data_IF_475092964188
#
_entry.id   IF_475092964188
#
_cell.length_a   1.000
_cell.length_b   1.000
_cell.length_c   1.000
_cell.angle_alpha   90.00
_cell.angle_beta   90.00
_cell.angle_gamma   90.00
#
_symmetry.space_group_name_H-M   'P 1'
#
loop_
_entity.id
_entity.type
_entity.pdbx_description
1 polymer ?
#
# COMPACT_ATOMS: atom_id res chain seq x y z
N UNK A 1 6.58 13.85 17.08
CA UNK A 1 6.50 12.43 17.03
C UNK A 1 5.18 11.40 17.46
N UNK A 2 4.78 11.37 16.60
CA UNK A 2 3.95 10.25 17.25
C UNK A 2 4.13 8.55 17.26
N UNK A 3 3.56 7.80 18.42
CA UNK A 3 3.54 6.71 18.88
C UNK A 3 2.79 5.85 18.47
N UNK A 4 3.57 4.98 17.53
CA UNK A 4 2.21 4.05 16.59
C UNK A 4 1.98 2.30 17.49
N UNK A 5 1.20 2.00 16.94
CA UNK A 5 0.07 1.35 17.60
C UNK A 5 1.26 0.18 17.91
N UNK A 6 2.12 -0.51 17.26
CA UNK A 6 3.30 -1.08 17.72
C UNK A 6 4.10 -1.05 19.01
N UNK A 7 4.01 0.35 19.13
CA UNK A 7 4.84 0.99 20.65
C UNK A 7 4.31 0.98 21.34
N UNK A 8 2.91 1.04 20.97
CA UNK A 8 1.76 1.33 22.02
C UNK A 8 1.28 0.08 22.68
N UNK A 9 1.30 -0.95 21.77
CA UNK A 9 1.06 -2.38 21.72
C UNK A 9 2.17 -2.95 23.25
N UNK A 10 3.43 -2.76 22.63
CA UNK A 10 4.53 -3.37 23.78
C UNK A 10 4.52 -2.87 24.66
N UNK A 11 3.92 -1.51 25.34
CA UNK A 11 3.95 -0.84 26.58
C UNK A 11 2.46 -1.28 27.49
N UNK A 12 1.78 -1.21 26.80
CA UNK A 12 0.23 -1.48 26.79
C UNK A 12 -0.51 -2.59 25.92
N UNK A 13 -0.01 -4.00 26.37
CA UNK A 13 -0.63 -5.22 25.51
C UNK A 13 -2.16 -5.09 25.49
N UNK A 14 -3.16 -5.51 24.60
CA UNK A 14 -4.20 -6.12 24.45
C UNK A 14 -4.37 -7.14 25.42
N UNK A 15 -5.17 -7.54 26.48
CA UNK A 15 -6.00 -8.15 27.70
C UNK A 15 -5.45 -9.66 26.58
N UNK A 16 -6.05 -9.68 25.23
CA UNK A 16 -6.00 -11.13 24.53
C UNK A 16 -4.59 -11.33 23.86
N UNK A 17 -4.16 -10.24 24.31
CA UNK A 17 -2.70 -10.81 23.48
C UNK A 17 -1.32 -11.46 24.99
N UNK A 18 -2.56 -11.37 26.20
CA UNK A 18 -1.28 -11.96 27.26
C UNK A 18 -1.63 -13.40 27.26
N UNK A 19 -0.68 -14.27 27.24
CA UNK A 19 -0.09 -15.82 26.67
C UNK A 19 -0.77 -16.41 25.44
N UNK A 20 -1.10 -15.77 24.76
CA UNK A 20 -1.82 -16.32 23.38
C UNK A 20 -0.44 -16.83 22.31
N UNK A 21 -1.05 -17.62 21.63
CA UNK A 21 -0.46 -18.19 20.70
C UNK A 21 -0.71 -17.22 19.52
N UNK A 22 0.38 -16.82 18.86
CA UNK A 22 0.02 -15.59 18.35
C UNK A 22 0.78 -15.69 16.71
N UNK A 23 -0.24 -15.40 15.85
CA UNK A 23 0.79 -15.09 14.34
C UNK A 23 0.74 -13.76 14.21
N UNK A 24 1.92 -13.52 13.28
CA UNK A 24 2.05 -11.86 13.00
C UNK A 24 2.13 -11.04 11.41
N UNK A 25 1.24 -10.83 10.94
CA UNK A 25 1.40 -10.21 9.79
C UNK A 25 2.44 -9.10 9.76
N UNK A 26 3.55 -9.02 9.08
CA UNK A 26 4.00 -8.02 9.15
C UNK A 26 4.64 -8.07 7.73
N UNK A 27 5.83 -7.11 7.27
CA UNK A 27 6.18 -6.88 6.29
C UNK A 27 7.88 -6.20 6.50
N UNK A 28 9.01 -5.75 5.92
CA UNK A 28 10.16 -4.90 6.35
C UNK A 28 9.87 -3.23 6.51
N UNK A 29 8.78 -2.71 6.48
CA UNK A 29 7.83 -1.58 6.61
C UNK A 29 7.51 -1.57 7.84
N UNK A 30 7.85 -2.96 8.95
CA UNK A 30 6.70 -3.12 9.76
C UNK A 30 8.08 -3.06 11.37
N UNK A 31 8.31 -1.56 11.22
CA UNK A 31 9.36 -1.06 12.20
C UNK A 31 8.96 -0.33 13.14
N UNK A 32 9.41 -0.26 14.79
CA UNK A 32 9.35 1.06 14.92
C UNK A 32 9.94 2.25 14.99
N UNK A 33 10.01 3.06 15.99
CA UNK A 33 11.11 4.55 16.08
C UNK A 33 12.87 4.59 15.80
N UNK A 34 13.12 3.37 15.90
CA UNK A 34 14.28 2.68 15.71
C UNK A 34 14.84 1.31 14.44
N UNK A 35 13.99 1.31 13.92
CA UNK A 35 14.03 0.54 12.76
C UNK A 35 14.34 -0.83 13.34
N UNK A 36 13.73 -1.41 14.55
CA UNK A 36 13.56 -2.25 14.99
C UNK A 36 12.31 -3.02 14.35
N UNK A 37 12.62 -4.13 13.47
CA UNK A 37 11.69 -5.23 13.49
C UNK A 37 10.37 -5.57 14.36
N UNK A 38 8.93 -5.68 13.75
CA UNK A 38 8.11 -5.88 15.00
C UNK A 38 8.22 -7.34 15.30
N UNK A 39 8.41 -8.00 14.05
CA UNK A 39 8.95 -9.63 15.27
C UNK A 39 9.57 -9.29 15.40
N UNK A 40 10.97 -9.14 15.70
CA UNK A 40 12.03 -9.15 16.47
C UNK A 40 11.54 -8.93 17.43
N UNK A 41 10.80 -7.53 18.23
CA UNK A 41 10.22 -6.60 19.11
C UNK A 41 9.01 -7.82 19.73
N UNK A 42 8.05 -8.57 19.05
CA UNK A 42 7.21 -9.16 19.42
C UNK A 42 7.77 -10.56 20.35
N UNK A 43 9.03 -10.74 19.75
CA UNK A 43 9.19 -12.33 20.05
C UNK A 43 10.20 -11.69 21.45
N UNK A 44 10.55 -10.58 21.66
CA UNK A 44 11.56 -10.22 22.82
C UNK A 44 10.25 -9.53 23.96
N UNK A 45 9.26 -9.40 23.40
CA UNK A 45 8.40 -8.61 24.59
C UNK A 45 6.98 -10.28 25.22
N UNK A 46 7.21 -10.91 24.18
CA UNK A 46 6.38 -12.04 24.31
C UNK A 46 7.12 -13.51 24.08
N UNK A 47 7.88 -13.92 24.64
CA UNK A 47 8.41 -14.81 24.35
C UNK A 47 7.80 -16.29 24.37
N UNK A 48 7.90 -16.63 23.61
CA UNK A 48 7.41 -17.91 23.32
C UNK A 48 6.28 -18.29 22.60
N UNK A 49 5.44 -16.81 22.40
CA UNK A 49 4.23 -16.82 22.01
C UNK A 49 3.92 -16.80 20.23
N UNK A 50 5.10 -16.50 19.46
CA UNK A 50 5.25 -16.03 18.22
C UNK A 50 5.08 -17.37 17.48
N UNK A 51 3.98 -18.06 17.01
CA UNK A 51 3.99 -19.35 16.43
C UNK A 51 4.41 -19.26 15.62
N UNK A 52 3.80 -18.00 14.25
CA UNK A 52 3.95 -18.09 12.73
C UNK A 52 3.99 -17.08 11.77
N UNK A 53 4.68 -16.02 11.05
CA UNK A 53 4.45 -15.64 10.81
C UNK A 53 3.88 -15.52 9.29
N UNK A 54 3.13 -14.57 8.86
CA UNK A 54 2.22 -14.05 7.28
C UNK A 54 3.01 -13.14 6.55
N UNK A 55 2.90 -13.12 5.59
CA UNK A 55 3.58 -11.98 4.31
C UNK A 55 2.76 -11.54 3.73
N UNK A 56 2.67 -10.43 3.71
CA UNK A 56 1.89 -9.91 2.33
C UNK A 56 2.18 -9.70 0.86
N UNK A 57 1.96 -9.34 0.19
CA UNK A 57 2.78 -8.74 -1.13
C UNK A 57 3.92 -8.23 -0.82
N UNK A 58 4.72 -8.77 -2.12
CA UNK A 58 6.32 -8.47 -2.02
C UNK A 58 7.16 -9.16 -0.83
N UNK A 59 6.25 -10.00 0.08
CA UNK A 59 7.10 -10.90 0.79
C UNK A 59 7.73 -10.27 2.11
N UNK A 60 8.28 -10.95 3.24
CA UNK A 60 8.63 -9.98 4.62
C UNK A 60 9.89 -9.23 4.46
N UNK A 61 10.57 -8.99 3.08
CA UNK A 61 11.97 -8.34 2.97
C UNK A 61 11.81 -7.56 1.98
N UNK A 62 10.57 -7.34 1.03
CA UNK A 62 10.05 -6.61 -0.18
C UNK A 62 11.24 -7.23 -0.96
N UNK A 63 11.66 -7.93 -1.48
CA UNK A 63 12.80 -8.68 -2.32
C UNK A 63 12.24 -9.00 -3.49
N UNK A 64 11.13 -9.02 -4.05
CA UNK A 64 10.15 -9.12 -5.04
C UNK A 64 9.63 -7.82 -6.03
N UNK A 65 10.66 -7.08 -6.60
CA UNK A 65 10.18 -5.63 -7.87
C UNK A 65 8.54 -6.09 -7.93
N UNK A 66 8.60 -7.16 -8.85
CA UNK A 66 7.43 -6.85 -9.85
C UNK A 66 5.98 -7.19 -9.20
N UNK A 67 4.73 -6.34 -9.58
CA UNK A 67 3.53 -6.87 -9.11
C UNK A 67 3.42 -7.98 -9.71
N UNK A 68 2.92 -9.21 -8.97
CA UNK A 68 2.43 -10.65 -9.56
C UNK A 68 3.37 -11.95 -9.44
N UNK A 69 4.65 -11.41 -8.59
CA UNK A 69 5.47 -12.66 -8.37
C UNK A 69 5.17 -12.97 -7.69
N UNK A 70 4.96 -14.27 -7.09
CA UNK A 70 4.73 -15.36 -5.85
C UNK A 70 6.29 -14.96 -5.01
N UNK A 71 5.66 -14.88 -3.63
CA UNK A 71 6.90 -15.15 -2.62
C UNK A 71 6.72 -16.64 -1.57
N UNK A 72 7.72 -17.47 -1.65
CA UNK A 72 7.24 -18.59 -1.03
C UNK A 72 7.26 -18.32 -0.10
N UNK A 73 7.01 -20.13 0.68
CA UNK A 73 6.82 -20.37 2.70
C UNK A 73 8.32 -20.13 3.04
N UNK A 74 8.46 -19.95 4.49
CA UNK A 74 9.89 -19.98 4.56
C UNK A 74 9.77 -20.65 6.19
N UNK A 75 11.21 -19.80 6.45
CA UNK A 75 11.59 -20.43 8.07
C UNK A 75 11.77 -18.66 8.19
N UNK A 76 11.82 -17.93 9.27
CA UNK A 76 12.81 -16.76 9.87
C UNK A 76 13.77 -17.18 9.81
N UNK A 77 14.93 -16.85 9.41
CA UNK A 77 16.26 -17.21 9.51
C UNK A 77 16.76 -17.00 11.01
N UNK A 78 16.48 -15.59 12.33
CA UNK A 78 16.91 -15.67 13.25
C UNK A 78 16.08 -16.25 14.40
N UNK A 79 14.50 -16.22 14.06
CA UNK A 79 13.39 -17.00 15.02
C UNK A 79 13.07 -18.56 15.06
N UNK A 80 13.40 -18.94 13.81
CA UNK A 80 13.15 -20.13 13.38
C UNK A 80 11.56 -20.36 13.64
N UNK A 81 10.43 -19.54 12.78
CA UNK A 81 9.07 -19.85 12.92
C UNK A 81 8.60 -19.81 11.61
N UNK A 82 7.70 -20.09 11.79
CA UNK A 82 7.31 -20.40 9.83
C UNK A 82 7.32 -18.89 9.51
N UNK A 83 7.10 -18.91 8.19
CA UNK A 83 7.02 -17.47 7.32
C UNK A 83 5.88 -18.00 6.02
N UNK A 84 4.70 -17.98 6.28
CA UNK A 84 4.03 -18.16 5.41
C UNK A 84 3.35 -17.02 4.59
N UNK A 85 3.21 -17.23 3.14
CA UNK A 85 3.22 -15.73 2.31
C UNK A 85 1.59 -15.80 2.25
N UNK A 86 0.85 -14.66 2.04
CA UNK A 86 -0.63 -14.27 1.50
C UNK A 86 -0.63 -13.92 0.81
N UNK A 87 0.45 -14.27 -0.74
CA UNK A 87 0.37 -13.66 -1.70
C UNK A 87 0.84 -14.69 -3.10
N UNK A 88 1.23 -16.08 -2.69
CA UNK A 88 1.65 -17.06 -3.43
C UNK A 88 0.02 -17.84 -3.79
N UNK A 89 -0.37 -19.02 -3.55
CA UNK A 89 -1.53 -19.62 -3.71
C UNK A 89 -2.81 -19.52 -2.93
N UNK A 90 -2.74 -18.55 -1.81
CA UNK A 90 -3.53 -18.03 -0.96
C UNK A 90 -3.61 -17.14 -0.65
N UNK A 91 -4.66 -15.71 -0.98
CA UNK A 91 -4.49 -14.41 -0.24
C UNK A 91 -5.18 -14.32 1.22
N UNK A 92 -5.86 -15.74 2.09
CA UNK A 92 -6.14 -15.70 2.89
C UNK A 92 -4.98 -16.85 3.97
N UNK A 93 -5.02 -16.19 5.19
CA UNK A 93 -4.14 -17.26 5.83
C UNK A 93 -5.01 -18.82 6.12
N UNK A 94 -4.37 -19.68 6.06
CA UNK A 94 -4.75 -21.01 5.91
C UNK A 94 -5.49 -21.45 7.45
N UNK A 95 -6.51 -21.99 7.28
CA UNK A 95 -7.05 -22.59 8.31
C UNK A 95 -6.54 -23.29 9.05
N UNK A 96 -5.80 -24.57 8.89
CA UNK A 96 -5.53 -25.61 10.09
C UNK A 96 -4.26 -24.70 10.57
N UNK A 97 -3.66 -23.41 10.08
CA UNK A 97 -2.71 -22.45 10.53
C UNK A 97 -3.78 -21.86 11.74
N UNK A 98 -4.23 -21.18 11.18
CA UNK A 98 -5.29 -20.53 12.17
C UNK A 98 -6.10 -20.76 13.40
N UNK A 99 -6.48 -21.92 13.14
CA UNK A 99 -7.32 -22.97 14.20
C UNK A 99 -5.71 -23.19 15.60
N UNK A 100 -4.66 -23.10 15.11
CA UNK A 100 -3.94 -23.09 15.84
C UNK A 100 -3.49 -22.00 16.95
N UNK A 101 -4.08 -20.82 16.69
CA UNK A 101 -3.54 -19.44 16.77
C UNK A 101 -5.04 -18.66 17.79
N UNK A 102 -4.64 -18.11 18.91
CA UNK A 102 -5.13 -17.45 20.23
C UNK A 102 -5.64 -15.86 19.56
N UNK A 103 -5.04 -15.39 18.89
CA UNK A 103 -5.07 -14.40 17.85
C UNK A 103 -4.08 -14.14 16.67
N UNK A 104 -4.39 -13.38 15.56
CA UNK A 104 -3.17 -13.17 14.34
C UNK A 104 -3.27 -11.37 14.94
N UNK A 105 -2.12 -11.06 15.31
CA UNK A 105 -1.82 -9.29 15.11
C UNK A 105 -1.18 -9.24 13.37
N UNK A 106 -1.58 -7.58 12.96
CA UNK A 106 -1.72 -7.39 11.74
C UNK A 106 -0.76 -6.16 12.03
N UNK A 107 0.38 -5.71 11.59
CA UNK A 107 1.46 -4.37 11.31
C UNK A 107 1.49 -4.00 10.29
N UNK A 108 1.22 -3.55 9.57
CA UNK A 108 1.35 -3.17 8.11
C UNK A 108 1.23 -1.29 7.59
N UNK A 109 2.39 -1.04 7.13
CA UNK A 109 2.41 0.32 6.72
C UNK A 109 1.18 0.46 5.20
N UNK A 110 0.72 0.74 5.50
CA UNK A 110 -0.08 0.96 4.18
C UNK A 110 0.28 2.46 3.23
N UNK A 111 -1.11 2.51 2.35
CA UNK A 111 -0.17 4.37 1.61
C UNK A 111 -1.59 4.82 1.17
N UNK A 112 -2.72 4.86 1.55
CA UNK A 112 -3.72 5.19 1.59
C UNK A 112 -4.68 5.49 0.74
N UNK A 113 -3.96 4.06 -0.42
CA UNK A 113 -4.72 4.12 -1.59
C UNK A 113 -5.43 2.95 -1.88
N UNK A 114 -6.43 2.89 -2.95
CA UNK A 114 -7.37 1.38 -2.42
C UNK A 114 -7.16 0.66 -3.20
N UNK A 115 -6.50 0.56 -4.13
CA UNK A 115 -5.76 -0.75 -4.94
C UNK A 115 -4.23 -1.24 -4.57
N UNK A 116 -3.64 -0.65 -3.57
CA UNK A 116 -2.57 -1.35 -3.04
C UNK A 116 -3.35 -2.05 -2.10
N UNK A 117 -2.47 -3.18 -1.65
CA UNK A 117 -3.42 -4.95 -1.98
C UNK A 117 -3.13 -5.12 -0.29
N UNK A 118 -2.39 -4.27 0.55
CA UNK A 118 -2.29 -4.56 2.22
C UNK A 118 -3.46 -4.23 2.79
N UNK A 119 -4.88 -3.08 2.40
CA UNK A 119 -5.98 -3.17 3.33
C UNK A 119 -6.61 -4.33 2.56
N UNK A 120 -6.32 -5.09 1.81
CA UNK A 120 -7.61 -6.20 0.93
C UNK A 120 -7.00 -7.63 1.72
N UNK A 121 -5.30 -7.32 1.75
CA UNK A 121 -4.79 -8.74 2.70
C UNK A 121 -5.82 -8.74 4.14
N UNK A 122 -5.79 -7.54 4.79
CA UNK A 122 -6.09 -7.16 5.49
C UNK A 122 -7.83 -7.66 6.40
N UNK A 123 -8.91 -7.51 4.96
CA UNK A 123 -10.02 -7.51 5.26
C UNK A 123 -9.82 -9.11 4.67
N UNK A 124 -9.32 -10.17 3.54
CA UNK A 124 -9.24 -11.50 3.90
C UNK A 124 -8.44 -12.18 5.40
N UNK A 125 -7.88 -11.56 5.66
CA UNK A 125 -7.79 -12.37 7.52
C UNK A 125 -8.52 -11.42 8.22
N UNK A 126 -9.62 -10.68 8.43
CA UNK A 126 -10.55 -10.43 9.24
C UNK A 126 -11.75 -11.70 8.62
N UNK A 127 -11.93 -12.33 7.30
CA UNK A 127 -12.91 -13.31 7.11
C UNK A 127 -12.11 -14.80 8.04
N UNK A 128 -11.09 -14.68 7.60
CA UNK A 128 -10.75 -16.38 8.08
C UNK A 128 -10.21 -16.55 9.70
N UNK A 129 -10.00 -14.84 9.89
CA UNK A 129 -9.88 -15.28 11.44
C UNK A 129 -11.64 -15.01 12.25
N UNK A 130 -12.89 -14.64 11.61
CA UNK A 130 -14.33 -14.96 11.89
C UNK A 130 -14.67 -16.51 11.61
N UNK A 131 -14.20 -17.00 10.61
CA UNK A 131 -14.45 -18.34 10.24
C UNK A 131 -13.80 -18.93 10.93
N UNK A 132 -12.92 -18.64 11.74
CA UNK A 132 -12.43 -19.52 12.93
C UNK A 132 -11.94 -19.05 14.35
N UNK A 133 -13.27 -17.82 14.41
CA UNK A 133 -12.94 -17.58 16.41
C UNK A 133 -11.47 -17.24 16.66
N UNK A 134 -10.66 -16.54 15.86
CA UNK A 134 -9.39 -16.00 16.22
C UNK A 134 -9.63 -14.50 16.55
N UNK A 135 -9.01 -14.44 17.56
CA UNK A 135 -9.09 -12.64 17.47
C UNK A 135 -7.99 -11.56 16.73
N UNK A 136 -8.33 -10.94 16.29
CA UNK A 136 -7.78 -10.12 15.43
C UNK A 136 -7.36 -8.52 15.80
N UNK A 137 -5.88 -8.46 15.79
CA UNK A 137 -5.60 -7.12 16.95
C UNK A 137 -4.32 -6.60 15.75
N UNK A 138 -5.09 -5.46 15.91
CA UNK A 138 -4.77 -4.08 14.27
C UNK A 138 -3.54 -3.27 14.89
N UNK A 139 -2.50 -3.59 14.95
CA UNK A 139 -1.40 -2.04 15.34
C UNK A 139 -1.80 -1.00 14.31
N UNK A 140 -2.06 0.43 14.96
CA UNK A 140 -2.41 1.21 13.93
C UNK A 140 -0.81 1.53 13.66
N UNK A 141 -1.32 2.47 12.02
CA UNK A 141 -0.26 2.97 11.52
C UNK A 141 -0.58 4.28 10.75
N UNK A 142 0.14 5.23 10.42
CA UNK A 142 -0.12 6.83 9.96
C UNK A 142 -0.94 6.28 8.46
N UNK A 143 -1.83 6.42 8.13
CA UNK A 143 -1.96 6.90 6.55
C UNK A 143 -1.34 8.27 5.86
N UNK A 144 -0.18 7.88 5.48
CA UNK A 144 0.80 8.46 4.33
C UNK A 144 -0.12 9.78 3.96
N UNK A 145 -0.81 9.35 2.97
CA UNK A 145 -2.04 11.20 2.56
C UNK A 145 -2.85 11.83 3.33
N UNK A 146 -2.58 11.55 5.05
CA UNK A 146 -3.48 11.84 5.61
C UNK A 146 -4.82 11.18 6.17
N UNK A 147 -5.17 12.08 7.21
CA UNK A 147 -6.76 11.45 7.46
C UNK A 147 -7.96 12.39 6.43
N UNK A 148 -7.65 13.46 6.15
CA UNK A 148 -8.26 15.00 5.25
C UNK A 148 -8.73 14.64 4.16
N UNK A 149 -7.22 13.71 3.14
CA UNK A 149 -7.28 13.59 1.95
C UNK A 149 -8.32 12.23 1.17
N UNK A 150 -9.42 13.10 0.71
CA UNK A 150 -10.47 11.41 0.01
C UNK A 150 -10.22 12.22 -1.69
N UNK A 151 -9.98 11.22 -2.65
CA UNK A 151 -10.20 11.77 -3.87
C UNK A 151 -10.47 10.51 -4.92
N UNK A 152 -10.95 11.25 -5.92
CA UNK A 152 -11.42 9.87 -6.89
C UNK A 152 -12.50 8.78 -7.04
N UNK A 153 -13.40 8.26 -7.83
CA UNK A 153 -14.78 7.80 -7.70
C UNK A 153 -14.62 6.39 -6.55
N UNK A 154 -15.44 6.21 -6.40
CA UNK A 154 -15.79 4.72 -5.55
C UNK A 154 -15.76 3.45 -6.60
N UNK A 155 -15.25 2.01 -5.74
CA UNK A 155 -15.52 1.42 -6.79
C UNK A 155 -17.35 0.80 -7.00
N UNK A 156 -17.33 0.84 -8.37
CA UNK A 156 -18.40 0.16 -9.01
C UNK A 156 -18.45 -1.17 -8.69
N UNK A 157 -19.24 -1.76 -7.85
CA UNK A 157 -18.90 -3.60 -6.93
C UNK A 157 -19.11 -4.64 -8.65
N UNK A 158 -19.24 -4.16 -9.60
CA UNK A 158 -19.00 -4.92 -11.29
C UNK A 158 -17.56 -5.15 -11.44
N UNK A 159 -16.72 -4.36 -10.89
CA UNK A 159 -15.32 -4.20 -11.44
C UNK A 159 -14.73 -5.04 -9.82
N UNK A 160 -15.37 -5.38 -9.07
CA UNK A 160 -14.66 -5.78 -7.92
C UNK A 160 -13.50 -7.14 -8.03
N UNK A 161 -12.46 -6.67 -6.98
CA UNK A 161 -11.09 -7.67 -7.62
C UNK A 161 -10.53 -7.40 -5.98
N UNK A 162 -9.00 -8.46 -6.59
CA UNK A 162 -8.16 -8.33 -5.51
C UNK A 162 -7.43 -7.00 -5.20
N UNK A 163 -7.87 -5.95 -5.85
CA UNK A 163 -7.29 -4.51 -5.97
C UNK A 163 -8.22 -3.72 -5.21
N UNK A 164 -9.52 -4.15 -5.18
CA UNK A 164 -10.77 -3.28 -4.61
C UNK A 164 -11.78 -3.99 -4.70
N UNK A 165 -12.48 -4.57 -2.68
CA UNK A 165 -13.06 -5.75 -2.37
C UNK A 165 -14.54 -5.01 -1.48
N UNK A 166 -14.15 -3.58 -1.68
CA UNK A 166 -15.44 -2.86 -0.94
C UNK A 166 -15.58 -1.40 -1.70
N UNK A 167 -16.87 -0.85 -2.02
CA UNK A 167 -17.18 0.39 -2.14
C UNK A 167 -16.11 1.87 -1.91
N UNK A 168 -15.19 1.60 -1.51
CA UNK A 168 -14.60 3.07 -1.43
C UNK A 168 -13.53 4.06 -2.44
N UNK A 169 -13.88 5.19 -2.54
CA UNK A 169 -12.90 6.32 -3.14
C UNK A 169 -11.14 5.25 -3.24
N UNK A 170 -10.78 6.52 -4.30
CA UNK A 170 -9.56 5.96 -5.02
C UNK A 170 -8.52 6.08 -3.11
N UNK A 171 -8.49 7.22 -3.21
CA UNK A 171 -7.79 7.90 -1.82
C UNK A 171 -9.18 7.72 -0.94
N UNK A 172 -8.69 6.96 0.43
CA UNK A 172 -9.84 7.18 0.87
C UNK A 172 -9.47 7.39 2.48
N UNK A 173 -8.39 7.91 2.50
CA UNK A 173 -8.29 8.93 4.03
C UNK A 173 -8.33 7.86 4.99
N UNK A 174 -8.39 7.01 5.28
CA UNK A 174 -8.41 6.10 6.86
C UNK A 174 -7.53 5.34 7.15
N UNK A 175 -6.97 5.29 8.78
CA UNK A 175 -5.34 4.58 8.71
C UNK A 175 -5.77 3.15 8.40
N UNK A 176 -5.51 2.15 8.84
CA UNK A 176 -5.23 0.55 8.82
C UNK A 176 -6.33 0.27 9.81
N UNK A 177 -5.85 0.70 11.18
CA UNK A 177 -7.15 0.39 11.80
C UNK A 177 -8.70 0.63 11.50
N UNK A 178 -8.93 2.05 11.18
CA UNK A 178 -9.72 2.97 10.70
C UNK A 178 -10.39 1.70 9.61
N UNK A 179 -9.57 1.46 8.44
CA UNK A 179 -10.09 0.52 7.79
C UNK A 179 -10.35 -0.98 7.83
N UNK A 180 -9.99 -1.41 8.87
CA UNK A 180 -9.99 -2.89 9.39
C UNK A 180 -11.31 -2.94 10.46
N UNK A 181 -11.59 -1.67 10.95
CA UNK A 181 -13.25 -1.20 11.32
C UNK A 181 -14.37 -1.28 10.54
N UNK A 182 -13.93 -0.15 9.61
CA UNK A 182 -14.80 -0.14 8.60
C UNK A 182 -14.94 -1.41 7.40
N UNK A 183 -14.08 -2.09 6.97
CA UNK A 183 -14.26 -3.16 6.60
C UNK A 183 -14.97 -4.42 7.05
N UNK A 184 -14.60 -4.62 8.38
CA UNK A 184 -15.45 -5.78 9.31
C UNK A 184 -17.30 -5.28 9.35
N UNK A 185 -17.53 -4.00 9.55
CA UNK A 185 -18.77 -3.99 9.54
C UNK A 185 -19.53 -4.01 8.12
N UNK A 186 -18.60 -2.76 7.11
CA UNK A 186 -19.68 -2.73 6.33
C UNK A 186 -19.68 -4.18 4.75
N UNK A 187 -18.70 -5.10 5.20
CA UNK A 187 -18.58 -6.06 5.04
C UNK A 187 -19.63 -6.87 5.33
N UNK A 188 -20.32 -6.88 6.66
CA UNK A 188 -20.43 -7.85 7.63
C UNK A 188 -19.60 -8.88 8.18
N UNK A 189 -18.65 -8.92 8.24
CA UNK A 189 -17.23 -10.20 8.38
C UNK A 189 -17.39 -10.76 9.88
N UNK A 190 -17.86 -9.36 11.10
CA UNK A 190 -17.69 -10.30 12.08
C UNK A 190 -17.10 -10.50 12.73
N UNK A 191 -15.45 -10.32 12.18
CA UNK A 191 -14.10 -10.84 13.04
C UNK A 191 -14.48 -10.17 14.74
N UNK A 192 -13.58 -10.85 15.47
CA UNK A 192 -13.45 -10.76 16.69
C UNK A 192 -11.88 -9.63 16.93
N UNK A 193 -12.32 -8.04 16.64
CA UNK A 193 -11.75 -7.26 16.29
C UNK A 193 -11.07 -6.11 17.44
N UNK A 194 -9.81 -6.38 17.34
CA UNK A 194 -9.16 -5.20 18.40
C UNK A 194 -7.85 -4.43 17.69
N UNK A 195 -7.97 -3.01 17.72
CA UNK A 195 -7.13 -2.08 16.95
C UNK A 195 -6.52 -1.28 18.13
N UNK A 196 -5.31 -1.48 18.26
CA UNK A 196 -4.01 -0.78 19.29
C UNK A 196 -4.03 0.86 18.61
N UNK A 197 -4.68 1.75 18.64
CA UNK A 197 -4.62 2.81 18.62
C UNK A 197 -2.89 3.70 18.40
N UNK A 198 -2.67 4.95 17.37
CA UNK A 198 -1.53 5.58 17.16
C UNK A 198 -1.94 6.43 18.66
N UNK A 199 -1.26 7.09 19.63
CA UNK A 199 -0.93 8.16 20.18
C UNK A 199 -0.36 9.51 19.54
N UNK A 200 -1.23 10.44 19.65
CA UNK A 200 -1.01 11.84 18.73
C UNK A 200 -0.61 12.08 17.70
N UNK A 201 -1.43 11.17 16.40
CA UNK A 201 -1.86 10.88 15.28
C UNK A 201 -2.67 11.81 15.06
N UNK A 202 -3.24 12.78 14.15
CA UNK A 202 -4.13 14.20 13.40
C UNK A 202 -4.60 13.42 12.22
N UNK A 203 -5.74 13.56 11.96
CA UNK A 203 -6.50 13.27 10.71
C UNK A 203 -5.90 14.61 9.34
N UNK A 204 -5.35 15.87 10.13
CA UNK A 204 -4.59 16.53 9.34
C UNK A 204 -2.84 16.61 9.52
N UNK A 205 -2.69 15.52 10.01
CA UNK A 205 -1.30 15.44 9.70
C UNK A 205 -0.59 14.85 8.28
N UNK A 206 -0.02 14.90 7.64
CA UNK A 206 0.80 14.71 6.51
C UNK A 206 2.16 13.43 7.17
N UNK A 207 2.65 12.67 6.41
CA UNK A 207 3.50 11.77 6.68
C UNK A 207 4.83 12.50 7.62
N UNK A 208 5.30 13.47 6.77
CA UNK A 208 6.22 14.66 7.40
C UNK A 208 6.23 14.70 8.71
N UNK A 209 5.07 15.35 9.45
CA UNK A 209 4.14 16.14 10.47
C UNK A 209 4.15 14.59 11.56
N UNK A 210 4.40 13.64 11.14
CA UNK A 210 4.56 12.29 12.21
C UNK A 210 5.90 12.34 12.63
N UNK A 211 6.74 12.88 12.27
CA UNK A 211 7.96 12.96 12.72
C UNK A 211 8.76 11.11 12.08
N UNK A 212 8.17 10.71 11.24
CA UNK A 212 8.83 9.30 11.47
C UNK A 212 9.85 9.25 9.95
N UNK A 213 10.31 8.33 9.62
CA UNK A 213 11.23 8.19 8.56
C UNK A 213 10.18 7.10 7.75
N UNK A 214 10.26 7.76 6.66
CA UNK A 214 9.63 6.51 5.55
C UNK A 214 10.50 5.62 5.85
N UNK A 215 9.48 4.43 6.00
CA UNK A 215 10.30 3.14 5.10
C UNK A 215 9.50 2.48 4.31
N UNK A 216 10.11 2.19 3.23
CA UNK A 216 9.08 1.90 1.98
C UNK A 216 8.16 0.23 2.21
N UNK A 217 6.97 0.39 2.04
CA UNK A 217 6.14 -0.72 1.91
C UNK A 217 6.37 -1.54 1.20
N UNK A 218 7.08 -1.18 -0.17
CA UNK A 218 6.95 -1.84 -1.47
C UNK A 218 8.27 -1.43 -2.18
N UNK A 219 9.03 -2.19 -3.29
CA UNK A 219 10.17 -1.49 -3.72
C UNK A 219 9.33 -0.24 -5.12
N UNK A 220 8.84 -0.37 -5.33
CA UNK A 220 7.96 0.75 -6.44
C UNK A 220 7.42 1.96 -5.76
N UNK A 221 7.46 2.05 -4.90
CA UNK A 221 7.15 3.22 -3.39
C UNK A 221 8.07 3.31 -2.97
N UNK A 222 9.39 3.82 -3.04
CA UNK A 222 10.65 4.05 -2.33
C UNK A 222 10.42 5.82 -1.64
N UNK A 223 9.32 6.48 -1.88
CA UNK A 223 9.51 8.16 -1.83
C UNK A 223 8.25 8.13 -1.43
N UNK A 224 7.89 8.94 -0.48
CA UNK A 224 6.95 9.66 0.06
C UNK A 224 6.54 11.03 -0.92
N UNK A 225 7.15 11.63 -1.95
CA UNK A 225 6.61 11.82 -3.16
C UNK A 225 5.85 11.02 -4.22
N UNK A 226 6.40 10.01 -4.53
CA UNK A 226 5.73 9.00 -5.07
C UNK A 226 4.28 8.30 -4.76
N UNK A 227 4.23 8.65 -3.32
CA UNK A 227 2.95 7.76 -2.61
C UNK A 227 1.92 8.69 -2.70
N UNK A 228 2.01 10.06 -2.78
CA UNK A 228 1.53 11.42 -2.84
C UNK A 228 1.34 11.57 -4.50
N UNK A 229 1.60 10.57 -5.26
CA UNK A 229 1.12 11.13 -6.47
C UNK A 229 0.48 9.22 -6.69
N UNK A 230 0.28 8.50 -6.51
CA UNK A 230 0.11 6.52 -6.36
C UNK A 230 -1.35 6.98 -6.95
N UNK A 231 -2.22 7.59 -5.74
CA UNK A 231 -3.51 7.47 -6.38
C UNK A 231 -4.12 7.52 -7.74
N UNK A 232 -3.51 8.55 -8.36
CA UNK A 232 -3.63 8.89 -10.02
C UNK A 232 -2.63 7.85 -10.43
N UNK A 233 -1.27 7.99 -10.20
CA UNK A 233 -0.61 7.49 -11.19
C UNK A 233 -0.52 5.95 -11.25
N UNK A 234 -1.09 5.43 -10.30
CA UNK A 234 -1.41 3.93 -10.54
C UNK A 234 -2.67 3.46 -11.70
N UNK A 235 -3.52 4.35 -12.36
CA UNK A 235 -4.04 4.42 -13.08
C UNK A 235 -3.71 4.12 -14.86
N UNK A 236 -2.19 4.95 -14.80
CA UNK A 236 -1.41 4.28 -15.67
C UNK A 236 -1.01 3.04 -15.89
N UNK A 237 -0.99 2.25 -15.04
CA UNK A 237 -0.97 0.84 -15.18
C UNK A 237 -2.00 0.30 -15.88
N UNK A 238 -2.93 0.75 -16.27
CA UNK A 238 -4.11 -0.01 -16.93
C UNK A 238 -3.74 0.16 -18.31
N UNK A 239 -2.65 0.59 -18.91
CA UNK A 239 -2.61 1.28 -20.57
C UNK A 239 -1.25 0.59 -20.88
N UNK A 240 -0.37 0.89 -21.74
CA UNK A 240 0.61 0.72 -22.55
C UNK A 240 1.65 1.59 -22.53
N UNK A 241 1.74 3.07 -21.33
CA UNK A 241 2.30 3.98 -20.86
C UNK A 241 3.40 3.37 -20.09
N UNK A 242 4.20 3.96 -19.97
CA UNK A 242 5.14 3.40 -18.73
C UNK A 242 5.10 4.85 -17.50
N UNK A 243 4.88 4.21 -16.39
CA UNK A 243 4.35 5.04 -15.13
C UNK A 243 5.95 5.33 -14.37
N UNK A 244 7.15 4.52 -14.93
CA UNK A 244 8.84 4.76 -14.31
C UNK A 244 9.37 3.93 -13.35
N UNK A 245 8.03 2.28 -13.84
CA UNK A 245 8.76 1.61 -12.78
C UNK A 245 10.33 1.05 -14.24
N UNK A 246 11.24 0.49 -13.60
CA UNK A 246 12.42 0.04 -14.92
C UNK A 246 13.48 1.71 -14.32
N UNK A 247 13.20 2.76 -13.68
CA UNK A 247 13.55 3.91 -12.77
C UNK A 247 13.95 3.75 -11.70
N UNK A 248 14.75 4.68 -11.36
CA UNK A 248 14.81 5.26 -9.65
C UNK A 248 13.77 6.37 -9.24
N UNK A 249 12.54 6.65 -10.06
CA UNK A 249 11.14 7.57 -9.30
C UNK A 249 9.98 6.69 -10.03
N UNK A 250 10.25 5.23 -9.39
CA UNK A 250 8.13 5.15 -10.19
C UNK A 250 7.47 5.89 -9.87
N UNK A 251 6.30 6.01 -10.31
CA UNK A 251 4.88 6.94 -10.14
C UNK A 251 4.94 8.63 -9.82
N UNK A 252 6.66 8.76 -10.14
CA UNK A 252 7.29 9.77 -10.25
C UNK A 252 6.63 10.16 -11.54
N UNK A 253 7.05 9.44 -12.71
CA UNK A 253 7.37 9.21 -14.18
C UNK A 253 5.80 8.74 -15.25
N UNK A 254 5.74 9.33 -15.99
CA UNK A 254 4.46 8.88 -16.81
C UNK A 254 5.54 9.17 -18.65
N UNK A 255 5.45 8.09 -19.52
CA UNK A 255 5.61 8.56 -20.86
C UNK A 255 6.18 7.37 -21.49
N UNK A 256 5.94 7.30 -22.80
CA UNK A 256 6.28 6.52 -23.77
C UNK A 256 7.40 6.74 -24.76
N UNK A 257 7.46 5.66 -25.92
CA UNK A 257 8.25 6.09 -27.13
C UNK A 257 7.75 7.25 -27.58
N UNK A 258 6.53 7.08 -28.19
CA UNK A 258 6.01 7.71 -29.24
C UNK A 258 5.84 9.35 -28.74
N UNK A 259 5.52 9.76 -27.09
CA UNK A 259 4.87 10.69 -26.52
C UNK A 259 6.16 11.97 -26.78
N UNK A 260 5.77 12.38 -27.32
CA UNK A 260 6.59 14.42 -27.46
C UNK A 260 5.94 14.94 -26.00
N UNK A 261 7.26 15.10 -25.51
CA UNK A 261 6.82 15.84 -24.06
C UNK A 261 6.46 17.19 -24.16
N UNK A 262 6.79 18.28 -24.84
CA UNK A 262 6.67 19.60 -25.21
C UNK A 262 5.61 19.64 -25.53
N UNK A 263 4.67 18.50 -26.75
CA UNK A 263 3.02 18.82 -26.98
C UNK A 263 2.52 18.58 -26.13
N UNK A 264 2.97 16.92 -24.97
CA UNK A 264 2.12 17.01 -23.95
C UNK A 264 2.06 18.34 -22.82
N UNK A 265 3.21 18.56 -22.53
CA UNK A 265 2.83 19.97 -21.75
C UNK A 265 2.08 21.15 -22.37
N UNK A 266 2.28 21.35 -24.30
CA UNK A 266 1.64 22.30 -24.05
C UNK A 266 -0.17 21.96 -24.24
N UNK A 267 -0.78 20.63 -24.01
CA UNK A 267 -2.14 20.05 -24.57
C UNK A 267 -2.73 20.23 -23.11
N UNK A 268 -1.66 20.29 -22.23
CA UNK A 268 -2.08 20.34 -20.01
C UNK A 268 -2.14 21.61 -19.65
N UNK A 269 -1.50 21.91 -20.09
CA UNK A 269 -1.00 23.63 -19.90
C UNK A 269 -2.17 24.78 -19.33
N UNK A 270 -3.73 24.06 -20.26
CA UNK A 270 -4.44 25.00 -20.30
C UNK A 270 -5.55 24.70 -18.79
N UNK A 271 -5.47 23.15 -18.50
CA UNK A 271 -6.06 22.90 -17.02
C UNK A 271 -4.49 23.33 -15.90
N UNK A 272 -5.15 23.79 -15.08
CA UNK A 272 -5.17 24.87 -13.74
C UNK A 272 -4.45 23.56 -12.85
N UNK A 273 -3.42 22.30 -13.05
CA UNK A 273 -3.18 21.51 -12.19
C UNK A 273 -2.26 21.99 -11.31
N UNK A 274 -3.13 22.36 -9.72
CA UNK A 274 -2.29 22.50 -8.26
C UNK A 274 -1.46 21.63 -7.41
N UNK A 275 -0.24 22.37 -7.29
CA UNK A 275 0.51 20.99 -6.16
C UNK A 275 0.90 20.13 -7.14
N UNK A 276 1.32 20.13 -8.31
CA UNK A 276 2.29 19.34 -8.97
C UNK A 276 2.64 20.19 -10.47
N UNK A 277 4.04 19.83 -10.74
CA UNK A 277 4.86 20.93 -11.63
C UNK A 277 5.10 19.77 -12.76
N UNK A 278 4.66 19.68 -13.92
CA UNK A 278 4.85 18.84 -14.76
C UNK A 278 6.37 19.08 -15.23
N UNK A 279 7.49 18.37 -15.80
CA UNK A 279 8.62 19.20 -16.57
C UNK A 279 8.65 18.11 -17.37
N UNK A 280 8.78 18.27 -18.60
CA UNK A 280 9.28 17.46 -19.43
C UNK A 280 10.37 16.65 -19.74
N UNK A 281 10.76 15.57 -19.96
CA UNK A 281 11.64 14.85 -19.86
C UNK A 281 12.13 13.58 -21.02
N UNK A 282 12.88 12.53 -21.29
CA UNK A 282 13.12 11.56 -21.52
C UNK A 282 13.87 10.66 -20.74
N UNK A 283 13.19 9.37 -20.64
CA UNK A 283 13.95 8.51 -19.50
C UNK A 283 13.54 6.88 -20.05
N UNK A 284 14.57 6.13 -19.50
CA UNK A 284 14.58 4.63 -20.48
C UNK A 284 14.64 3.47 -18.82
N UNK A 285 13.26 2.91 -19.13
CA UNK A 285 12.98 1.61 -18.00
C UNK A 285 14.22 0.66 -18.36
N UNK A 286 14.60 0.26 -17.37
CA UNK A 286 15.34 -1.37 -17.37
C UNK A 286 14.44 -2.37 -17.18
N UNK A 287 12.96 -2.38 -16.83
CA UNK A 287 12.62 -3.30 -16.95
C UNK A 287 11.15 -2.80 -17.31
N UNK A 288 10.21 -4.13 -17.09
CA UNK A 288 8.46 -3.65 -17.57
C UNK A 288 8.42 -3.14 -18.49
N UNK A 289 7.25 -2.03 -18.61
CA UNK A 289 7.03 -1.31 -20.06
C UNK A 289 7.93 0.03 -20.72
N UNK A 290 8.02 -0.58 -22.04
CA UNK A 290 9.01 0.06 -22.45
C UNK A 290 10.64 -0.33 -22.28
N UNK A 291 10.65 -1.25 -21.36
CA UNK A 291 12.50 -1.55 -21.23
C UNK A 291 12.80 -1.72 -22.15
N UNK A 292 14.05 -1.05 -22.14
CA UNK A 292 15.48 -0.53 -23.03
C UNK A 292 14.94 0.69 -23.96
N UNK A 293 13.92 0.92 -24.11
CA UNK A 293 13.35 1.97 -25.03
C UNK A 293 13.60 3.42 -24.22
N UNK A 294 13.61 4.22 -24.94
CA UNK A 294 13.91 5.78 -24.42
C UNK A 294 12.14 6.10 -24.61
N UNK A 295 11.74 6.64 -23.55
CA UNK A 295 10.36 7.04 -23.58
C UNK A 295 10.21 8.82 -23.20
N UNK A 296 9.80 9.32 -24.39
CA UNK A 296 9.27 10.71 -24.03
C UNK A 296 8.27 11.11 -22.90
N UNK A 297 7.85 11.93 -22.26
CA UNK A 297 7.08 12.04 -21.35
C UNK A 297 7.40 13.63 -20.13
N UNK A 298 7.06 12.95 -19.18
CA UNK A 298 6.74 14.28 -17.80
C UNK A 298 7.19 13.66 -16.43
N UNK A 299 8.03 14.76 -16.07
CA UNK A 299 8.41 14.27 -14.67
C UNK A 299 7.33 14.67 -13.75
N UNK A 300 6.32 14.02 -12.70
CA UNK A 300 5.39 15.09 -11.94
C UNK A 300 6.24 15.29 -10.54
N UNK A 301 6.08 16.43 -10.10
CA UNK A 301 7.07 17.16 -9.05
C UNK A 301 6.08 17.80 -8.57
N UNK A 302 5.87 16.79 -7.23
CA UNK A 302 4.65 17.60 -5.98
C UNK A 302 5.15 18.27 -5.42
N UNK A 303 5.02 19.65 -5.38
CA UNK A 303 4.93 20.88 -5.15
C UNK A 303 4.26 20.98 -3.75
N UNK A 304 2.63 20.57 -3.73
CA UNK A 304 2.03 21.07 -2.39
C UNK A 304 1.38 20.12 -2.80
N UNK A 305 1.62 18.89 -1.56
CA UNK A 305 0.81 17.82 -1.40
C UNK A 305 -1.32 18.07 -0.58
N UNK A 306 -1.22 19.71 -0.22
CA UNK A 306 -2.42 19.61 0.33
C UNK A 306 -3.62 20.19 -0.67
N UNK A 307 -2.86 20.84 -2.15
CA UNK A 307 -3.88 21.16 -3.03
C UNK A 307 -3.67 20.36 -4.52
N UNK A 308 -2.76 19.27 -4.42
CA UNK A 308 -2.60 18.62 -5.36
C UNK A 308 -3.39 17.17 -5.28
N UNK A 309 -3.78 17.28 -6.70
CA UNK A 309 -4.87 16.51 -6.74
C UNK A 309 -4.56 15.23 -7.95
N UNK A 310 -3.87 14.31 -7.85
CA UNK A 310 -3.60 12.76 -8.51
C UNK A 310 -3.87 13.01 -9.53
N UNK A 311 -4.89 11.92 -8.58
CA UNK A 311 -6.63 11.32 -9.65
C UNK A 311 -6.83 12.51 -10.72
N UNK A 312 -6.99 13.73 -11.11
CA UNK A 312 -6.95 14.62 -11.71
C UNK A 312 -6.02 14.58 -13.10
N UNK A 313 -4.75 14.80 -12.01
CA UNK A 313 -3.93 15.23 -12.57
C UNK A 313 -3.37 13.93 -13.45
N UNK A 314 -3.49 12.51 -13.61
CA UNK A 314 -3.40 11.25 -14.09
C UNK A 314 -4.90 11.70 -15.12
N UNK A 315 -5.72 11.76 -14.94
CA UNK A 315 -7.24 11.61 -15.61
C UNK A 315 -7.08 12.76 -16.96
N UNK A 316 -6.22 13.60 -16.82
CA UNK A 316 -5.84 15.07 -17.79
C UNK A 316 -4.80 14.91 -18.18
N UNK A 317 -3.97 13.85 -17.95
CA UNK A 317 -2.55 13.56 -19.01
C UNK A 317 -3.21 12.33 -19.47
N UNK A 318 -3.82 11.72 -19.11
CA UNK A 318 -4.37 10.08 -20.49
C UNK A 318 -5.26 10.58 -21.29
N UNK A 319 -6.33 11.84 -20.50
CA UNK A 319 -6.95 12.29 -21.67
C UNK A 319 -6.58 12.86 -23.23
N UNK A 320 -5.08 13.73 -22.68
CA UNK A 320 -4.45 14.31 -23.63
C UNK A 320 -3.37 13.59 -24.22
N UNK A 321 -2.82 12.52 -23.51
CA UNK A 321 -2.35 11.23 -24.40
C UNK A 321 -3.02 10.32 -25.35
N UNK A 322 -4.35 10.17 -25.25
CA UNK A 322 -4.78 9.43 -25.84
C UNK A 322 -5.98 10.04 -26.99
N UNK A 323 -5.64 11.60 -26.94
CA UNK A 323 -6.20 12.36 -27.84
C UNK A 323 -4.94 12.36 -28.90
N UNK A 324 -3.55 12.80 -28.37
CA UNK A 324 -2.33 13.34 -29.45
C UNK A 324 -1.36 12.00 -30.54
N UNK A 325 -2.12 10.73 -29.56
CA UNK A 325 -1.37 9.81 -30.25
C UNK A 325 -2.70 8.62 -30.04
N UNK A 326 -3.57 8.32 -30.35
CA UNK A 326 -4.61 8.11 -30.62
C UNK A 326 -4.34 6.59 -31.43
N UNK A 327 -3.65 6.30 -31.93
CA UNK A 327 -3.24 5.34 -32.83
C UNK A 327 -2.64 4.42 -32.37
N UNK A 328 -1.52 5.05 -31.70
CA UNK A 328 -0.43 4.21 -30.53
C UNK A 328 -0.78 4.21 -29.21
N UNK A 329 -1.76 4.89 -28.19
CA UNK A 329 -2.36 4.55 -27.07
C UNK A 329 -3.21 3.37 -26.85
N UNK A 330 -2.96 2.72 -26.13
CA UNK A 330 -3.98 1.55 -25.95
C UNK A 330 -4.23 1.25 -24.31
N UNK A 331 -5.39 0.84 -23.73
CA UNK A 331 -5.60 -0.11 -22.97
C UNK A 331 -5.31 -1.34 -23.09
N UNK A 332 -4.87 -1.82 -21.56
CA UNK A 332 -4.50 -2.92 -21.44
C UNK A 332 -5.95 -4.10 -20.94
N UNK A 333 -5.31 -5.21 -21.82
CA UNK A 333 -6.24 -6.05 -21.34
C UNK A 333 -6.69 -6.45 -19.83
N UNK A 334 -7.77 -6.36 -19.08
CA UNK A 334 -7.94 -6.70 -17.93
C UNK A 334 -7.45 -8.05 -17.55
#
# INVERSE_FOLDING_TARGET
MITIGLENCLVSPPRRLARAKSGLLVNQASVDRYFRYAHDLFNQAFPGQLAVLFSPQHGLWSEDQDNMVETPHGFHPRLQVPVISLYAESRKPPGDTLAELDCLVIDLQDVGTRVYTYIWTLSYCLEACAEHDVAVIVLDRPNPLGGRYVEGPRLEMAYASFVGRASIPMAHGLTIGEMARYLNAAMGIGAPLEVVPMTGWRREMAYADTGRVWVPPSPNLPRIEGVGLYPGMVLVEGTNLSEGRGTTTPFELLGAPFVDPFALIDAVGRWRLRGVHLRPLAFKPTFQKWEGKTCGGVFLHLTDRHVCRPYRTAVVLLDAIARLWRDQFQWLEP
#
